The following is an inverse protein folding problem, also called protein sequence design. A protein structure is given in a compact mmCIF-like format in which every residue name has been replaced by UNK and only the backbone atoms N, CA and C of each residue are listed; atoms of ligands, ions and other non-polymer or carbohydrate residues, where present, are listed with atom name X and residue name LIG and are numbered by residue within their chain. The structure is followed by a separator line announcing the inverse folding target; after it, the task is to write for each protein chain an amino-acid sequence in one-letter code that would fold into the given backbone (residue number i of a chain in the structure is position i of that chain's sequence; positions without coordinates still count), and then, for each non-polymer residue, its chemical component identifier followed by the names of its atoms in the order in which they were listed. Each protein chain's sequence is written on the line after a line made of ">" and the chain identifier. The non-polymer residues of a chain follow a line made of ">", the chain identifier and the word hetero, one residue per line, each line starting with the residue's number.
data_IF_445713982292
#
_entry.id   IF_445713982292
#
_cell.length_a   1.000
_cell.length_b   1.000
_cell.length_c   1.000
_cell.angle_alpha   90.00
_cell.angle_beta   90.00
_cell.angle_gamma   90.00
#
_symmetry.space_group_name_H-M   'P 1'
#
loop_
_entity.id
_entity.type
_entity.pdbx_description
1 polymer ?
#
# COMPACT_ATOMS: atom_id res chain seq x y z
N UNK A 1 -14.29 17.53 -23.01
CA UNK A 1 -12.87 17.64 -23.55
C UNK A 1 -12.02 16.74 -23.47
N UNK A 2 -11.76 16.15 -22.66
CA UNK A 2 -10.51 15.52 -22.25
C UNK A 2 -10.71 13.98 -22.79
N UNK A 3 -12.57 13.12 -22.69
CA UNK A 3 -12.50 12.42 -23.03
C UNK A 3 -12.83 12.38 -24.83
N UNK A 4 -12.92 13.33 -25.35
CA UNK A 4 -13.02 13.19 -27.02
C UNK A 4 -11.23 13.08 -27.63
N UNK A 5 -10.64 14.02 -26.51
CA UNK A 5 -9.00 13.64 -27.05
C UNK A 5 -8.58 12.25 -27.01
N UNK A 6 -8.88 12.11 -25.89
CA UNK A 6 -8.39 10.49 -25.50
C UNK A 6 -9.31 9.66 -26.49
N UNK A 7 -10.14 9.86 -26.98
CA UNK A 7 -11.00 8.50 -28.16
C UNK A 7 -10.27 9.06 -29.48
N UNK A 8 -10.07 9.82 -29.94
CA UNK A 8 -9.70 10.31 -30.94
C UNK A 8 -7.82 10.00 -30.88
N UNK A 9 -7.30 9.97 -30.10
CA UNK A 9 -6.05 9.46 -29.60
C UNK A 9 -5.85 7.91 -29.83
N UNK A 10 -6.65 7.32 -29.43
CA UNK A 10 -6.93 5.64 -29.32
C UNK A 10 -6.94 5.58 -31.02
N UNK A 11 -8.26 6.12 -31.44
CA UNK A 11 -8.43 5.88 -32.93
C UNK A 11 -7.37 6.57 -33.86
N UNK A 12 -6.44 6.81 -33.34
CA UNK A 12 -5.50 7.28 -34.39
C UNK A 12 -4.04 7.03 -33.79
N UNK A 13 -3.79 5.82 -32.59
CA UNK A 13 -2.89 4.53 -32.58
C UNK A 13 -2.43 3.77 -33.64
N UNK A 14 -1.10 3.81 -34.04
CA UNK A 14 -0.48 3.03 -34.90
C UNK A 14 0.36 2.05 -34.05
N UNK A 15 0.19 0.70 -33.37
CA UNK A 15 1.17 -0.30 -32.71
C UNK A 15 2.66 -0.17 -33.65
N UNK A 16 3.58 0.10 -32.88
CA UNK A 16 4.81 0.09 -33.27
C UNK A 16 5.48 -1.17 -33.17
N UNK A 17 5.99 -2.02 -33.48
CA UNK A 17 6.30 -3.26 -32.73
C UNK A 17 8.19 -3.34 -32.54
N UNK A 18 8.43 -3.72 -31.43
CA UNK A 18 9.89 -3.73 -31.19
C UNK A 18 9.95 -5.11 -30.40
N UNK A 19 11.21 -5.36 -30.33
CA UNK A 19 11.68 -6.50 -29.65
C UNK A 19 12.22 -6.29 -28.40
N UNK A 20 12.67 -7.32 -27.84
CA UNK A 20 13.69 -7.09 -26.35
C UNK A 20 14.44 -8.70 -26.69
N UNK A 21 15.76 -8.17 -25.92
CA UNK A 21 16.15 -9.86 -25.31
C UNK A 21 16.58 -10.23 -24.24
N UNK A 22 16.41 -11.32 -23.64
CA UNK A 22 15.96 -11.16 -22.36
C UNK A 22 17.39 -12.73 -21.85
N UNK A 23 18.11 -12.34 -20.89
CA UNK A 23 18.76 -13.16 -20.13
C UNK A 23 18.78 -14.00 -18.83
N UNK A 24 18.22 -15.03 -18.94
CA UNK A 24 18.12 -15.52 -17.67
C UNK A 24 19.65 -16.20 -17.16
N UNK A 25 19.69 -15.53 -16.31
CA UNK A 25 21.45 -15.71 -15.82
C UNK A 25 21.06 -16.36 -14.14
N UNK A 26 22.42 -17.50 -14.15
CA UNK A 26 22.10 -18.62 -13.17
C UNK A 26 21.96 -18.20 -11.47
N UNK A 27 22.20 -17.08 -11.73
CA UNK A 27 21.63 -16.31 -10.09
C UNK A 27 20.40 -16.08 -9.92
N UNK A 28 19.36 -16.45 -10.64
CA UNK A 28 17.73 -16.50 -10.69
C UNK A 28 17.81 -14.64 -11.47
N UNK A 29 18.69 -14.02 -11.44
CA UNK A 29 17.75 -12.68 -11.91
C UNK A 29 18.19 -12.56 -13.78
N UNK A 30 17.02 -11.66 -14.07
CA UNK A 30 16.89 -11.35 -15.48
C UNK A 30 17.12 -10.51 -16.15
N UNK A 31 17.95 -10.10 -16.59
CA UNK A 31 18.74 -9.12 -17.84
C UNK A 31 17.61 -8.47 -19.49
N UNK A 32 16.81 -7.55 -18.85
CA UNK A 32 16.46 -7.26 -20.39
C UNK A 32 17.42 -6.23 -21.10
N UNK A 33 17.63 -6.26 -22.66
CA UNK A 33 18.00 -5.21 -23.05
C UNK A 33 16.67 -4.30 -23.61
N UNK A 34 17.02 -2.72 -24.17
CA UNK A 34 16.63 -1.85 -24.51
C UNK A 34 15.54 -2.38 -25.80
N UNK A 35 14.34 -1.49 -25.65
CA UNK A 35 13.47 -1.95 -26.94
C UNK A 35 14.17 -1.52 -28.10
N UNK A 36 14.36 -2.43 -29.63
CA UNK A 36 15.02 -2.87 -30.78
C UNK A 36 13.86 -2.71 -31.63
N UNK A 37 13.57 -1.58 -31.84
CA UNK A 37 12.82 -1.29 -33.60
C UNK A 37 13.01 -2.81 -34.61
N UNK A 38 14.46 -3.35 -35.06
CA UNK A 38 14.51 -3.98 -35.77
C UNK A 38 14.46 -5.24 -35.19
N UNK A 39 14.09 -6.76 -35.39
CA UNK A 39 14.37 -7.65 -35.70
C UNK A 39 15.50 -8.61 -35.90
N UNK A 40 15.88 -7.85 -36.67
CA UNK A 40 17.58 -8.52 -36.81
C UNK A 40 18.24 -7.91 -36.09
N UNK A 41 18.36 -6.98 -35.98
CA UNK A 41 19.44 -6.67 -34.68
C UNK A 41 19.21 -7.42 -33.16
N UNK A 42 17.75 -7.47 -32.71
CA UNK A 42 17.44 -7.97 -31.69
C UNK A 42 18.15 -9.94 -32.08
N UNK A 43 17.35 -10.19 -33.27
CA UNK A 43 18.52 -11.86 -33.50
C UNK A 43 19.86 -11.90 -33.28
N UNK A 44 20.87 -10.77 -34.02
CA UNK A 44 22.33 -10.82 -33.53
C UNK A 44 22.47 -10.89 -32.14
N UNK A 45 22.05 -10.04 -31.77
CA UNK A 45 21.96 -9.85 -30.31
C UNK A 45 21.88 -11.05 -29.64
N UNK A 46 20.95 -11.67 -29.85
CA UNK A 46 20.61 -12.57 -28.95
C UNK A 46 21.83 -13.87 -29.41
N UNK A 47 22.19 -13.99 -30.56
CA UNK A 47 23.06 -15.09 -31.25
C UNK A 47 24.77 -14.17 -30.39
N UNK A 48 24.59 -13.21 -30.38
CA UNK A 48 25.98 -12.91 -29.61
C UNK A 48 25.88 -13.47 -27.73
N UNK A 49 25.20 -13.34 -27.57
CA UNK A 49 24.68 -13.64 -25.97
C UNK A 49 24.83 -15.33 -25.75
N UNK A 50 24.64 -15.92 -26.44
CA UNK A 50 24.36 -17.34 -26.87
C UNK A 50 25.50 -17.89 -26.80
N UNK A 51 26.92 -17.39 -27.85
CA UNK A 51 28.07 -17.62 -28.38
C UNK A 51 28.78 -17.04 -26.78
N UNK A 52 28.78 -16.18 -26.04
CA UNK A 52 29.50 -15.75 -24.87
C UNK A 52 29.58 -16.45 -23.72
N UNK A 53 28.23 -16.88 -23.40
CA UNK A 53 27.56 -17.35 -22.46
C UNK A 53 28.12 -16.86 -20.80
N UNK A 54 28.68 -15.77 -21.13
CA UNK A 54 28.83 -14.85 -19.99
C UNK A 54 28.65 -13.78 -19.80
N UNK A 55 27.78 -12.80 -19.01
CA UNK A 55 27.25 -11.33 -19.10
C UNK A 55 27.96 -10.70 -17.86
N UNK A 56 28.73 -9.91 -18.23
CA UNK A 56 29.76 -8.93 -17.15
C UNK A 56 28.63 -7.78 -16.81
N UNK A 57 28.41 -7.80 -15.43
CA UNK A 57 27.71 -6.49 -15.22
C UNK A 57 28.72 -5.10 -14.39
N UNK A 58 28.42 -4.06 -15.42
CA UNK A 58 29.54 -2.68 -15.92
C UNK A 58 29.42 -1.87 -14.72
N UNK A 59 28.16 -1.82 -14.23
CA UNK A 59 27.67 -0.78 -13.22
C UNK A 59 26.28 -1.80 -11.99
N UNK A 60 26.73 -0.88 -11.44
CA UNK A 60 25.60 -1.25 -10.42
C UNK A 60 25.14 0.11 -9.46
N UNK A 61 24.02 0.49 -9.38
CA UNK A 61 23.43 1.68 -9.20
C UNK A 61 22.55 1.39 -8.04
N UNK A 62 23.10 1.53 -6.61
CA UNK A 62 21.57 1.60 -5.67
C UNK A 62 20.89 2.79 -5.56
N UNK A 63 19.46 3.03 -5.81
CA UNK A 63 19.16 4.36 -5.10
C UNK A 63 18.38 3.96 -4.19
N UNK A 64 18.38 4.68 -3.13
CA UNK A 64 18.01 4.46 -1.50
C UNK A 64 16.47 5.12 -2.22
N UNK A 65 15.03 4.20 -1.57
CA UNK A 65 14.12 5.09 -1.57
C UNK A 65 13.39 5.31 -0.43
N UNK A 66 12.46 6.00 0.06
CA UNK A 66 11.12 5.90 1.31
C UNK A 66 9.89 6.45 0.81
N UNK A 67 9.31 5.51 1.38
CA UNK A 67 7.70 5.43 1.50
C UNK A 67 7.45 6.09 2.61
N UNK A 68 6.49 7.07 3.00
CA UNK A 68 5.81 7.58 4.15
C UNK A 68 4.81 6.26 4.38
N UNK A 69 4.38 5.69 5.43
CA UNK A 69 3.17 4.77 5.53
C UNK A 69 1.93 5.68 4.94
N UNK A 70 0.84 4.99 5.19
CA UNK A 70 -0.55 5.32 4.34
C UNK A 70 -1.27 6.14 5.87
N UNK A 71 -1.83 7.49 5.49
CA UNK A 71 -2.55 7.70 6.77
C UNK A 71 -3.33 7.26 7.28
N UNK A 72 -4.58 7.44 8.15
CA UNK A 72 -5.11 6.66 8.63
C UNK A 72 -6.58 6.86 7.47
N UNK A 73 -7.47 5.66 8.12
CA UNK A 73 -9.25 5.48 6.82
C UNK A 73 -9.81 6.97 7.60
N UNK A 74 -10.22 7.61 6.22
CA UNK A 74 -11.64 7.99 6.03
C UNK A 74 -12.34 7.04 5.28
N UNK A 75 -13.65 7.12 5.11
CA UNK A 75 -14.65 6.39 4.76
C UNK A 75 -14.21 6.14 3.61
N UNK A 76 -14.23 6.60 2.88
CA UNK A 76 -13.90 6.25 0.84
C UNK A 76 -12.20 5.57 0.79
N UNK A 77 -11.71 6.06 1.56
CA UNK A 77 -9.96 5.10 1.72
C UNK A 77 -10.77 3.46 2.24
N UNK A 78 -11.25 3.65 3.38
CA UNK A 78 -12.08 2.26 4.08
C UNK A 78 -12.52 1.24 2.76
N UNK A 79 -13.42 2.18 2.40
CA UNK A 79 -14.55 1.49 1.26
C UNK A 79 -13.47 1.05 0.23
N UNK A 80 -12.29 1.59 -0.23
CA UNK A 80 -11.70 1.75 -1.40
C UNK A 80 -10.86 0.01 -1.38
N UNK A 81 -10.03 0.07 -0.03
CA UNK A 81 -9.64 -0.95 0.71
C UNK A 81 -10.06 -2.32 0.78
N UNK A 82 -11.47 -2.04 1.34
CA UNK A 82 -12.17 -3.12 1.80
C UNK A 82 -12.94 -3.78 0.22
N UNK A 83 -13.06 -3.24 -0.55
CA UNK A 83 -13.63 -3.48 -1.79
C UNK A 83 -12.28 -4.26 -2.40
N UNK A 84 -11.32 -3.50 -2.42
CA UNK A 84 -9.62 -4.06 -3.44
C UNK A 84 -9.32 -5.60 -2.79
N UNK A 85 -9.63 -5.69 -1.11
CA UNK A 85 -8.84 -6.70 -0.43
C UNK A 85 -9.66 -7.68 -0.34
N UNK A 86 -11.25 -7.16 -0.07
CA UNK A 86 -12.22 -8.57 0.63
C UNK A 86 -13.31 -8.14 -0.24
N UNK A 87 -13.39 -7.91 -1.19
CA UNK A 87 -14.51 -7.82 -2.37
C UNK A 87 -15.93 -7.25 -2.28
N UNK A 88 -15.71 -6.16 -0.61
CA UNK A 88 -17.22 -5.69 -0.30
C UNK A 88 -16.92 -4.03 -0.89
N UNK A 89 -18.34 -4.28 -0.90
CA UNK A 89 -19.09 -3.04 -1.90
C UNK A 89 -18.85 -1.95 -1.44
N UNK A 90 -19.08 -0.43 -1.98
CA UNK A 90 -19.02 0.50 -0.74
C UNK A 90 -20.24 0.37 0.18
N UNK A 91 -21.48 -0.12 0.38
CA UNK A 91 -22.62 -0.20 1.02
C UNK A 91 -22.25 -1.40 1.84
N UNK A 92 -21.54 -2.40 1.73
CA UNK A 92 -21.79 -3.25 2.58
C UNK A 92 -20.45 -2.78 3.67
N UNK A 93 -19.67 -2.20 2.80
CA UNK A 93 -18.57 -1.75 4.19
C UNK A 93 -19.00 -0.60 5.09
N UNK A 94 -19.72 -0.13 4.80
CA UNK A 94 -20.24 1.31 5.76
C UNK A 94 -21.03 0.40 6.33
N UNK A 95 -22.04 -0.44 6.09
CA UNK A 95 -22.67 -1.05 7.06
C UNK A 95 -22.17 -1.99 8.39
N UNK A 96 -20.95 -2.44 7.70
CA UNK A 96 -20.45 -3.02 8.75
C UNK A 96 -19.64 -2.01 9.73
N UNK A 97 -18.81 -1.07 9.29
CA UNK A 97 -18.33 0.07 9.96
C UNK A 97 -19.18 0.58 10.92
N UNK A 98 -20.74 0.96 10.57
CA UNK A 98 -21.79 1.87 11.04
C UNK A 98 -22.19 0.82 12.37
N UNK A 99 -22.23 -0.91 12.12
CA UNK A 99 -22.49 -1.53 13.10
C UNK A 99 -21.53 -1.86 14.22
N UNK A 100 -19.75 -1.74 13.60
CA UNK A 100 -18.98 -1.70 14.55
C UNK A 100 -18.71 -0.16 15.19
N UNK A 101 -19.13 1.06 14.85
CA UNK A 101 -19.30 1.98 15.82
C UNK A 101 -20.47 2.28 16.35
N UNK A 102 -21.76 1.52 16.25
CA UNK A 102 -22.95 1.28 17.42
C UNK A 102 -22.70 0.42 18.40
N UNK A 103 -21.82 -0.65 18.22
CA UNK A 103 -21.29 -1.45 19.34
C UNK A 103 -19.71 -0.54 19.86
N UNK A 104 -20.04 0.60 20.06
CA UNK A 104 -18.47 1.15 20.48
C UNK A 104 -16.75 0.72 20.38
N UNK A 105 -16.81 0.12 19.11
CA UNK A 105 -15.47 -0.53 18.88
C UNK A 105 -14.71 0.19 17.61
N UNK A 106 -15.29 1.07 17.01
CA UNK A 106 -14.59 2.34 15.91
C UNK A 106 -15.29 3.57 16.46
N UNK A 107 -14.36 4.73 16.06
CA UNK A 107 -15.04 6.40 16.23
C UNK A 107 -16.10 5.65 14.95
N UNK A 108 -16.61 7.58 14.61
CA UNK A 108 -17.44 7.69 13.66
C UNK A 108 -17.48 7.81 12.10
N UNK A 109 -18.08 6.56 11.57
CA UNK A 109 -17.59 6.44 10.26
C UNK A 109 -17.64 7.08 8.96
N UNK A 110 -18.21 8.36 9.30
CA UNK A 110 -18.95 8.94 8.09
C UNK A 110 -17.57 10.11 7.99
N UNK A 111 -16.70 10.09 7.85
CA UNK A 111 -15.51 11.15 7.99
C UNK A 111 -14.86 11.31 6.76
N UNK A 112 -14.83 12.20 6.33
CA UNK A 112 -13.74 12.69 5.39
C UNK A 112 -12.37 13.15 5.45
N UNK A 113 -11.96 12.90 7.07
CA UNK A 113 -11.01 13.04 7.85
C UNK A 113 -10.11 12.01 7.90
N UNK A 114 -8.09 12.06 7.38
CA UNK A 114 -7.44 11.11 8.08
C UNK A 114 -7.06 11.47 8.67
N UNK A 115 -6.89 12.35 9.67
CA UNK A 115 -6.35 12.70 10.82
C UNK A 115 -6.79 13.20 11.75
N UNK A 116 -6.57 12.78 13.28
CA UNK A 116 -6.78 13.48 14.51
C UNK A 116 -6.30 14.90 15.26
N UNK A 117 -6.97 15.09 16.20
CA UNK A 117 -7.04 16.10 17.09
C UNK A 117 -5.30 15.97 17.69
N UNK A 118 -4.69 16.95 18.11
CA UNK A 118 -3.82 17.12 19.72
C UNK A 118 -4.38 16.10 20.65
N UNK A 119 -5.86 16.71 21.26
CA UNK A 119 -6.40 16.04 21.77
C UNK A 119 -6.15 14.67 22.07
N UNK A 120 -6.13 14.19 20.64
CA UNK A 120 -6.66 12.41 20.17
C UNK A 120 -5.24 11.99 20.58
N UNK A 121 -3.95 12.15 20.34
CA UNK A 121 -2.57 12.00 19.99
C UNK A 121 -2.18 10.91 21.00
N UNK A 122 -2.01 11.26 22.69
CA UNK A 122 -1.81 10.45 23.47
C UNK A 122 -2.79 9.35 23.64
N UNK A 123 -3.91 9.21 23.48
CA UNK A 123 -5.09 7.81 23.01
C UNK A 123 -4.62 7.27 21.76
N UNK A 124 -4.44 7.85 21.06
CA UNK A 124 -3.55 6.84 19.78
C UNK A 124 -2.66 6.11 20.41
N UNK A 125 -1.58 6.87 20.95
CA UNK A 125 -0.02 6.06 21.80
C UNK A 125 -0.61 5.43 22.47
N UNK A 126 -1.50 5.27 23.36
CA UNK A 126 -1.22 4.21 24.68
C UNK A 126 -2.66 2.94 23.28
N UNK A 127 -3.56 3.29 22.62
CA UNK A 127 -4.05 2.34 21.61
C UNK A 127 -3.30 1.84 20.98
N UNK A 128 -2.11 1.89 20.22
CA UNK A 128 -1.20 1.30 19.56
C UNK A 128 -0.49 0.49 20.08
N UNK A 129 0.00 0.63 21.20
CA UNK A 129 0.84 -0.07 22.70
C UNK A 129 0.19 -1.80 22.66
N UNK A 130 -1.56 -1.52 22.74
CA UNK A 130 -2.55 -2.50 23.06
C UNK A 130 -2.90 -3.10 21.92
N UNK A 131 -2.75 -2.12 20.59
CA UNK A 131 -3.28 -3.03 18.96
C UNK A 131 -2.35 -4.50 18.19
N UNK A 132 -0.76 -4.15 18.95
CA UNK A 132 0.10 -5.58 18.47
C UNK A 132 -0.21 -6.42 18.66
N UNK A 133 -1.04 -7.11 19.54
CA UNK A 133 -1.25 -8.18 20.22
C UNK A 133 -2.23 -8.52 19.58
N UNK A 134 -3.39 -7.71 19.03
CA UNK A 134 -5.06 -8.59 18.08
C UNK A 134 -4.82 -8.78 16.64
N UNK A 135 -3.32 -7.94 16.04
CA UNK A 135 -2.64 -8.55 14.56
C UNK A 135 -1.91 -10.51 14.88
N UNK A 136 -1.97 -10.89 14.17
CA UNK A 136 -1.37 -12.53 14.16
C UNK A 136 0.22 -12.06 13.36
N UNK A 137 0.73 -10.46 14.16
CA UNK A 137 2.11 -10.34 13.14
C UNK A 137 3.24 -10.97 14.35
N UNK A 138 4.33 -11.10 13.42
CA UNK A 138 4.96 -11.96 13.98
C UNK A 138 5.92 -10.89 14.48
N UNK A 139 6.39 -10.91 15.90
CA UNK A 139 7.39 -9.98 16.58
C UNK A 139 8.57 -9.26 15.91
N UNK A 140 9.37 -9.79 15.25
CA UNK A 140 10.25 -9.24 14.00
C UNK A 140 9.73 -8.29 13.12
N UNK A 141 8.43 -8.38 13.10
CA UNK A 141 8.10 -7.49 12.02
C UNK A 141 7.07 -6.29 12.82
N UNK A 142 6.93 -5.90 14.02
CA UNK A 142 6.74 -4.75 14.71
C UNK A 142 7.95 -3.87 15.08
N UNK A 143 8.01 -2.86 14.58
CA UNK A 143 9.12 -1.73 14.61
C UNK A 143 9.05 -1.39 16.61
N UNK A 144 10.11 -1.68 16.99
CA UNK A 144 10.26 -1.51 18.67
C UNK A 144 9.98 -0.05 18.56
N UNK A 145 10.14 0.91 17.90
CA UNK A 145 10.30 2.45 17.57
C UNK A 145 8.67 2.62 18.49
N UNK A 146 8.93 3.78 19.58
CA UNK A 146 7.65 4.60 20.10
C UNK A 146 6.93 4.70 19.02
N UNK A 147 5.80 4.78 19.05
CA UNK A 147 4.99 5.29 17.75
C UNK A 147 4.76 6.61 17.61
N UNK A 148 5.24 7.15 15.85
CA UNK A 148 5.19 8.09 14.95
C UNK A 148 3.60 8.57 15.32
N UNK A 149 2.97 8.90 16.35
CA UNK A 149 1.54 9.82 15.96
C UNK A 149 1.52 11.00 15.94
N UNK A 150 2.76 11.86 16.21
CA UNK A 150 2.24 13.42 15.61
C UNK A 150 2.53 13.68 13.80
N UNK A 151 2.38 12.77 13.39
CA UNK A 151 2.39 12.62 11.81
C UNK A 151 0.87 12.62 11.15
N UNK A 152 -0.28 12.19 12.25
CA UNK A 152 -1.30 11.64 12.01
C UNK A 152 -2.12 12.72 12.68
N UNK A 153 -1.64 14.06 13.40
CA UNK A 153 -2.20 15.01 14.17
C UNK A 153 -2.26 16.31 13.17
N UNK A 154 -3.35 16.49 12.88
CA UNK A 154 -3.69 17.70 11.99
C UNK A 154 -5.51 18.42 12.39
N UNK A 155 -5.30 19.21 13.32
CA UNK A 155 -6.15 20.00 13.65
C UNK A 155 -6.83 20.60 12.28
N UNK A 156 -6.30 21.15 11.50
CA UNK A 156 -7.04 21.82 10.24
C UNK A 156 -7.70 20.88 9.27
N UNK A 157 -7.19 20.02 9.29
CA UNK A 157 -8.25 18.97 8.56
C UNK A 157 -9.12 18.02 9.06
N UNK A 158 -9.28 18.11 10.75
CA UNK A 158 -9.94 17.49 10.97
C UNK A 158 -11.77 18.99 11.09
N UNK A 159 -12.21 18.47 10.70
CA UNK A 159 -13.75 19.11 10.25
C UNK A 159 -14.76 18.56 11.44
N UNK A 160 -15.72 18.13 11.41
CA UNK A 160 -16.61 17.76 11.92
C UNK A 160 -16.25 16.06 13.25
N UNK A 161 -15.71 15.28 12.32
CA UNK A 161 -14.89 14.52 13.00
C UNK A 161 -13.35 13.62 12.59
N UNK A 162 -13.16 13.50 13.58
CA UNK A 162 -11.67 12.67 13.17
C UNK A 162 -11.79 11.46 12.30
N UNK A 163 -10.31 10.71 12.01
CA UNK A 163 -10.12 9.54 11.28
C UNK A 163 -11.07 8.21 12.06
N UNK A 164 -10.99 7.48 11.27
CA UNK A 164 -11.93 6.18 11.72
C UNK A 164 -10.64 5.15 12.21
N UNK A 165 -10.81 5.13 13.73
CA UNK A 165 -9.95 4.58 14.34
C UNK A 165 -10.59 3.07 14.99
N UNK A 166 -9.62 2.50 16.04
CA UNK A 166 -10.75 1.34 16.40
C UNK A 166 -10.53 2.18 18.32
N UNK A 167 -11.68 1.68 19.03
CA UNK A 167 -11.56 2.23 20.45
C UNK A 167 -11.00 1.71 21.53
N UNK A 168 -10.90 2.24 22.63
CA UNK A 168 -10.54 0.94 24.25
C UNK A 168 -11.15 0.10 23.89
N UNK A 169 -12.42 0.30 23.91
CA UNK A 169 -13.35 -0.27 24.31
C UNK A 169 -13.26 -2.32 23.39
N UNK A 170 -13.40 -1.97 22.28
CA UNK A 170 -12.82 -3.14 21.43
C UNK A 170 -11.43 -4.00 22.00
N UNK A 171 -10.82 -3.27 23.21
CA UNK A 171 -9.75 -4.52 23.48
C UNK A 171 -10.23 -5.11 24.53
N UNK A 172 -11.39 -5.02 25.05
CA UNK A 172 -12.10 -5.59 25.71
C UNK A 172 -13.35 -6.81 24.90
N UNK A 173 -13.72 -6.62 23.62
CA UNK A 173 -14.35 -7.43 23.14
C UNK A 173 -14.36 -8.42 22.82
N UNK A 174 -15.47 -9.43 22.99
CA UNK A 174 -15.40 -10.68 22.23
C UNK A 174 -15.42 -10.64 20.81
N UNK A 175 -14.11 -10.38 20.13
CA UNK A 175 -14.04 -10.23 18.79
C UNK A 175 -14.34 -11.32 18.05
N UNK A 176 -14.67 -12.52 18.44
CA UNK A 176 -14.94 -13.78 17.70
C UNK A 176 -16.48 -14.04 17.67
N UNK A 177 -17.12 -13.60 18.35
CA UNK A 177 -18.77 -13.56 18.74
C UNK A 177 -19.49 -11.80 17.47
N UNK A 178 -18.35 -11.49 16.61
CA UNK A 178 -18.93 -10.42 15.76
C UNK A 178 -18.87 -11.60 14.44
N UNK A 179 -19.99 -11.00 14.07
CA UNK A 179 -20.15 -11.34 12.16
C UNK A 179 -18.55 -11.28 11.19
N UNK A 180 -18.51 -12.37 10.55
CA UNK A 180 -17.35 -12.20 9.24
C UNK A 180 -16.96 -10.64 9.10
N UNK A 181 -17.79 -10.04 8.57
CA UNK A 181 -17.78 -8.77 7.55
C UNK A 181 -17.23 -8.09 8.36
N UNK A 182 -18.03 -7.93 9.58
CA UNK A 182 -16.94 -6.93 10.72
C UNK A 182 -15.92 -7.09 11.12
N UNK A 183 -15.61 -8.21 11.89
CA UNK A 183 -13.98 -9.12 12.04
C UNK A 183 -13.37 -8.55 11.07
N UNK A 184 -13.21 -8.38 9.58
CA UNK A 184 -12.83 -8.14 8.53
C UNK A 184 -12.19 -6.23 8.63
N UNK A 185 -13.67 -6.06 8.45
CA UNK A 185 -13.30 -4.86 8.49
C UNK A 185 -12.51 -3.77 9.49
N UNK A 186 -12.61 -4.87 11.00
CA UNK A 186 -12.31 -4.08 11.95
C UNK A 186 -10.77 -4.43 11.76
N UNK A 187 -10.36 -5.42 11.69
CA UNK A 187 -9.09 -5.66 11.08
C UNK A 187 -7.77 -4.70 10.07
N UNK A 188 -8.83 -4.37 9.39
CA UNK A 188 -8.37 -3.30 8.15
C UNK A 188 -8.33 -2.10 8.84
N UNK A 189 -9.07 -2.04 9.59
CA UNK A 189 -9.08 -0.24 10.97
C UNK A 189 -7.45 -0.45 11.69
N UNK A 190 -7.55 -1.77 12.35
CA UNK A 190 -6.19 -1.60 13.42
C UNK A 190 -5.08 -1.70 12.71
N UNK A 191 -4.84 -2.58 11.25
CA UNK A 191 -3.91 -2.79 10.73
C UNK A 191 -3.36 -1.54 9.76
N UNK A 192 -4.45 -0.05 9.61
CA UNK A 192 -4.24 0.81 9.20
C UNK A 192 -3.60 1.54 9.84
N UNK A 193 -4.17 1.78 11.32
CA UNK A 193 -3.82 2.31 12.41
C UNK A 193 -2.29 2.10 12.67
N UNK A 194 -2.24 0.94 12.88
CA UNK A 194 -0.59 0.57 13.06
C UNK A 194 0.33 1.20 11.84
N UNK A 195 -0.09 0.94 10.51
CA UNK A 195 0.29 1.24 9.68
C UNK A 195 0.86 3.00 9.27
N UNK A 196 -0.18 3.59 9.83
CA UNK A 196 -0.31 5.19 9.93
C UNK A 196 1.08 5.70 11.14
N UNK A 197 1.30 5.02 12.13
CA UNK A 197 2.28 5.51 13.23
C UNK A 197 3.23 4.90 12.85
N UNK A 198 3.84 3.97 11.75
CA UNK A 198 4.89 3.09 11.72
C UNK A 198 5.98 4.05 11.24
N UNK A 199 7.36 3.74 11.00
CA UNK A 199 8.22 4.06 10.35
C UNK A 199 8.27 3.74 8.81
N UNK A 200 8.70 4.81 8.09
CA UNK A 200 8.67 4.75 6.45
C UNK A 200 9.45 3.73 6.07
N UNK A 201 9.15 3.25 4.89
CA UNK A 201 9.55 2.06 4.69
C UNK A 201 10.73 2.23 3.79
N UNK A 202 11.65 2.14 3.79
CA UNK A 202 13.28 2.19 2.74
C UNK A 202 13.36 1.10 2.31
N UNK A 203 13.86 1.23 0.65
CA UNK A 203 14.28 -0.20 0.14
C UNK A 203 15.11 1.15 -0.47
N UNK A 204 16.15 0.03 -1.71
CA UNK A 204 17.11 0.10 -2.38
C UNK A 204 16.66 -0.48 -3.65
N UNK A 205 16.80 0.77 -4.66
CA UNK A 205 16.25 0.04 -6.11
C UNK A 205 17.56 0.05 -6.83
N UNK A 206 18.31 -1.36 -6.92
CA UNK A 206 19.09 -1.44 -7.77
C UNK A 206 19.07 -2.03 -9.48
N UNK A 207 20.00 -1.02 -9.78
CA UNK A 207 20.10 -0.84 -11.22
C UNK A 207 21.39 -1.45 -11.74
N UNK A 208 20.98 -2.58 -12.75
CA UNK A 208 22.55 -2.66 -13.09
C UNK A 208 22.50 -2.17 -15.06
N UNK A 209 23.80 -2.09 -15.57
CA UNK A 209 23.38 -1.60 -16.68
C UNK A 209 24.54 -2.26 -17.71
N UNK A 210 23.86 -2.77 -18.19
CA UNK A 210 24.91 -3.77 -19.28
C UNK A 210 25.56 -3.20 -20.50
N UNK A 211 26.69 -2.68 -20.58
CA UNK A 211 26.88 -2.15 -22.18
C UNK A 211 27.22 -3.35 -22.95
#
# INVERSE_FOLDING_TARGET
>A
AMTVVREAAIAAFTPEKFYTVDLELTSGCTASSRRIPEKTVAENLLEACRKEMVATIQRITCKEKSENPPPLYDLTTLQRDANRLLGYSAQQTLDYVQSLYEKKLTTYPRTDSCYITDDDEEMLEELTEELEGFLDIAPEDVDEAVPRTRRTVNREKVTDHHAILPTRSMLQADLDALPKGEQNVLKLIIARTLMAVSKPFRYCLLYTSDA
#
